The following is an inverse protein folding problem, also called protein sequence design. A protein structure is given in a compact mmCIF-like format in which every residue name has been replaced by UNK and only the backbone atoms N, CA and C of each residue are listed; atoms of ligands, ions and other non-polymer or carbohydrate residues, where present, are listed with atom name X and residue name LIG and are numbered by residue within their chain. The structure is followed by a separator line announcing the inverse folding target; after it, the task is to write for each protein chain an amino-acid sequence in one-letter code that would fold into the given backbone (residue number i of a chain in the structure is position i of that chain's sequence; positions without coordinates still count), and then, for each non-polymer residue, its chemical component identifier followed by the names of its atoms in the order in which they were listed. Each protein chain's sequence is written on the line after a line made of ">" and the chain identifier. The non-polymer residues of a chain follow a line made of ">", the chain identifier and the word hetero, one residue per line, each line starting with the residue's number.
data_IF_587425810169
#
_entry.id   IF_587425810169
#
_cell.length_a   1.000
_cell.length_b   1.000
_cell.length_c   1.000
_cell.angle_alpha   90.00
_cell.angle_beta   90.00
_cell.angle_gamma   90.00
#
_symmetry.space_group_name_H-M   'P 1'
#
loop_
_entity.id
_entity.type
_entity.pdbx_description
1 polymer ?
#
# COMPACT_ATOMS: atom_id res chain seq x y z
N UNK A 1 -25.22 13.21 19.05
CA UNK A 1 -26.14 12.41 18.12
C UNK A 1 -25.26 12.41 16.56
N UNK A 2 -24.98 11.30 16.40
CA UNK A 2 -24.56 10.73 15.47
C UNK A 2 -25.43 10.43 14.64
N UNK A 3 -24.85 10.80 13.46
CA UNK A 3 -25.75 9.90 11.78
C UNK A 3 -25.55 9.25 11.36
N UNK A 4 -25.61 7.78 12.22
CA UNK A 4 -25.08 6.93 10.50
C UNK A 4 -24.98 7.23 9.43
N UNK A 5 -23.95 7.38 8.51
CA UNK A 5 -23.88 7.58 7.62
C UNK A 5 -24.73 6.08 6.70
N UNK A 6 -26.30 6.31 6.12
CA UNK A 6 -26.25 5.43 5.22
C UNK A 6 -25.69 5.30 4.28
N UNK A 7 -24.89 4.03 3.91
CA UNK A 7 -24.53 4.10 2.62
C UNK A 7 -25.37 3.29 1.15
N UNK A 8 -26.37 4.69 0.68
CA UNK A 8 -27.10 3.68 -0.15
C UNK A 8 -26.58 2.59 -1.56
N UNK A 9 -25.38 2.54 -1.53
CA UNK A 9 -24.52 1.73 -2.59
C UNK A 9 -24.85 -0.12 -1.79
N UNK A 10 -25.12 0.10 -0.81
CA UNK A 10 -25.28 -1.56 -0.05
C UNK A 10 -25.99 -2.21 -0.48
N UNK A 11 -27.44 -1.74 -0.87
CA UNK A 11 -28.52 -2.52 -1.74
C UNK A 11 -28.13 -2.77 -2.93
N UNK A 12 -27.72 -2.00 -3.93
CA UNK A 12 -27.18 -1.77 -4.88
C UNK A 12 -26.25 -3.02 -5.48
N UNK A 13 -25.23 -3.47 -4.71
CA UNK A 13 -23.67 -4.51 -4.83
C UNK A 13 -24.97 -5.67 -4.60
N UNK A 14 -25.57 -5.91 -3.27
CA UNK A 14 -26.32 -7.06 -3.16
C UNK A 14 -27.02 -7.32 -4.23
N UNK A 15 -27.57 -6.65 -5.36
CA UNK A 15 -28.59 -6.71 -5.80
C UNK A 15 -27.98 -7.28 -7.23
N UNK A 16 -26.90 -6.54 -7.71
CA UNK A 16 -25.28 -6.83 -8.85
C UNK A 16 -25.10 -8.35 -8.65
N UNK A 17 -24.51 -8.67 -7.09
CA UNK A 17 -24.14 -10.13 -7.62
C UNK A 17 -25.16 -11.16 -7.87
N UNK A 18 -26.88 -11.22 -8.03
CA UNK A 18 -27.62 -12.09 -8.26
C UNK A 18 -28.68 -11.73 -8.60
N UNK A 19 -29.46 -11.12 -9.63
CA UNK A 19 -30.65 -11.38 -9.86
C UNK A 19 -32.26 -12.06 -9.56
N UNK A 20 -31.33 -13.50 -9.00
CA UNK A 20 -32.64 -14.56 -8.86
C UNK A 20 -32.07 -14.89 -7.21
N UNK A 21 -32.16 -14.30 -6.34
CA UNK A 21 -31.86 -14.79 -4.81
C UNK A 21 -33.25 -13.76 -4.07
N UNK A 22 -34.09 -15.19 -4.13
CA UNK A 22 -35.20 -15.05 -3.00
C UNK A 22 -34.97 -14.70 -2.01
N UNK A 23 -35.26 -13.28 -1.26
CA UNK A 23 -34.98 -12.89 0.10
C UNK A 23 -35.70 -13.63 1.03
N UNK A 24 -35.96 -15.03 0.64
CA UNK A 24 -36.40 -15.44 2.04
C UNK A 24 -35.36 -17.06 1.90
N UNK A 25 -34.09 -17.06 1.07
CA UNK A 25 -33.25 -18.23 1.18
C UNK A 25 -32.01 -17.51 0.79
N UNK A 26 -31.65 -17.99 2.18
CA UNK A 26 -29.94 -17.96 2.76
C UNK A 26 -29.56 -17.09 3.71
N UNK A 27 -29.88 -17.41 4.86
CA UNK A 27 -29.51 -17.53 5.82
C UNK A 27 -27.97 -18.05 5.50
N UNK A 28 -26.99 -17.36 5.28
CA UNK A 28 -25.56 -18.20 5.28
C UNK A 28 -24.99 -18.19 6.86
N UNK A 29 -25.60 -19.14 7.59
CA UNK A 29 -25.24 -19.37 9.28
C UNK A 29 -23.66 -19.40 9.39
N UNK A 30 -23.05 -19.69 8.41
CA UNK A 30 -21.48 -19.78 8.70
C UNK A 30 -21.00 -18.32 7.99
N UNK A 31 -21.83 -17.82 6.71
CA UNK A 31 -21.10 -16.42 7.75
C UNK A 31 -21.45 -15.43 8.32
N UNK A 32 -22.81 -15.60 8.84
CA UNK A 32 -23.27 -14.46 10.03
C UNK A 32 -22.33 -15.14 11.37
N UNK A 33 -21.88 -16.14 11.76
CA UNK A 33 -21.57 -16.28 12.75
C UNK A 33 -19.66 -15.87 12.33
N UNK A 34 -19.34 -16.12 11.54
CA UNK A 34 -18.36 -15.17 10.79
C UNK A 34 -17.94 -13.86 11.23
N UNK A 35 -19.14 -13.18 10.40
CA UNK A 35 -19.05 -11.49 10.79
C UNK A 35 -19.11 -11.20 12.09
N UNK A 36 -20.45 -12.11 12.88
CA UNK A 36 -20.67 -12.15 14.31
C UNK A 36 -19.48 -11.81 15.32
N UNK A 37 -18.79 -12.94 14.88
CA UNK A 37 -17.24 -13.01 16.04
C UNK A 37 -16.38 -12.02 15.78
N UNK A 38 -16.28 -11.71 14.16
CA UNK A 38 -15.09 -10.47 14.13
C UNK A 38 -15.65 -9.58 14.28
N UNK A 39 -16.67 -9.14 14.43
CA UNK A 39 -17.17 -7.89 15.00
C UNK A 39 -16.74 -7.76 16.22
N UNK A 40 -17.26 -9.16 17.23
CA UNK A 40 -16.62 -8.68 18.87
C UNK A 40 -15.63 -8.90 18.71
N UNK A 41 -14.28 -9.19 18.04
CA UNK A 41 -12.87 -8.60 18.06
C UNK A 41 -12.61 -7.53 17.83
N UNK A 42 -13.48 -7.37 16.51
CA UNK A 42 -12.83 -5.69 16.27
C UNK A 42 -13.62 -4.64 17.17
N UNK A 43 -14.25 -4.82 17.25
CA UNK A 43 -15.26 -3.83 17.67
C UNK A 43 -14.53 -3.35 19.51
N UNK A 44 -14.17 -4.48 19.89
CA UNK A 44 -13.45 -4.51 21.53
C UNK A 44 -12.02 -3.68 21.02
N UNK A 45 -11.46 -4.65 20.40
CA UNK A 45 -9.95 -3.72 20.04
C UNK A 45 -9.91 -2.44 19.27
N UNK A 46 -10.78 -1.78 18.87
CA UNK A 46 -10.76 0.13 18.08
C UNK A 46 -10.38 0.73 19.02
N UNK A 47 -10.70 0.62 20.35
CA UNK A 47 -10.24 1.41 21.39
C UNK A 47 -8.71 1.76 20.81
N UNK A 48 -8.33 0.36 21.50
CA UNK A 48 -6.31 0.73 21.54
C UNK A 48 -6.01 1.19 20.44
N UNK A 49 -6.09 0.67 19.36
CA UNK A 49 -5.64 1.49 17.59
C UNK A 49 -6.06 2.99 18.07
N UNK A 50 -6.90 3.95 18.70
CA UNK A 50 -6.92 5.42 18.52
C UNK A 50 -6.50 5.33 19.60
N UNK A 51 -6.02 4.81 20.85
CA UNK A 51 -5.14 5.37 21.88
C UNK A 51 -3.43 5.58 21.41
N UNK A 52 -2.95 4.37 20.37
CA UNK A 52 -1.52 4.67 19.99
C UNK A 52 -2.07 5.70 18.91
N UNK A 53 -2.66 5.53 17.88
CA UNK A 53 -2.84 6.63 16.88
C UNK A 53 -2.71 8.02 17.67
N UNK A 54 -2.77 8.74 18.55
CA UNK A 54 -2.52 9.87 19.04
C UNK A 54 -1.29 9.87 19.73
N UNK A 55 -0.52 8.79 19.53
CA UNK A 55 1.31 9.10 19.95
C UNK A 55 2.09 9.79 18.51
N UNK A 56 1.10 9.40 17.62
CA UNK A 56 1.43 10.10 16.03
C UNK A 56 0.72 11.29 15.35
N UNK A 57 -0.43 11.56 16.11
CA UNK A 57 -1.29 12.73 15.69
C UNK A 57 -0.72 14.21 15.38
N UNK A 58 0.61 14.34 15.21
CA UNK A 58 1.16 15.18 14.87
C UNK A 58 2.50 14.92 14.02
N UNK A 59 2.55 13.98 13.45
CA UNK A 59 3.66 12.91 12.61
C UNK A 59 2.87 12.99 11.12
N UNK A 60 3.47 13.69 10.07
CA UNK A 60 3.07 13.98 8.70
C UNK A 60 3.09 12.26 7.92
N UNK A 61 4.57 11.84 8.50
CA UNK A 61 4.98 10.32 7.82
C UNK A 61 3.53 9.67 7.95
N UNK A 62 2.70 9.77 9.27
CA UNK A 62 1.95 8.56 9.59
C UNK A 62 0.78 9.12 9.07
N UNK A 63 0.64 9.86 8.18
CA UNK A 63 -0.78 9.57 7.50
C UNK A 63 -1.44 8.21 6.77
N UNK A 64 -0.31 7.15 6.63
CA UNK A 64 -0.78 6.16 6.31
C UNK A 64 -1.51 5.44 7.35
N UNK A 65 -0.50 5.48 8.66
CA UNK A 65 -1.16 4.45 9.91
C UNK A 65 -2.40 5.11 10.06
N UNK A 66 -2.90 6.44 9.96
CA UNK A 66 -3.77 7.19 10.63
C UNK A 66 -5.07 6.59 9.54
N UNK A 67 -5.01 6.70 8.66
CA UNK A 67 -5.81 6.48 7.11
C UNK A 67 -6.48 4.78 7.18
N UNK A 68 -5.06 3.87 7.70
CA UNK A 68 -5.53 2.55 7.73
C UNK A 68 -6.45 2.00 8.81
N UNK A 69 -6.40 3.09 9.98
CA UNK A 69 -7.00 2.88 11.09
C UNK A 69 -8.70 3.38 10.69
N UNK A 70 -8.58 4.18 10.37
CA UNK A 70 -9.99 4.89 9.24
C UNK A 70 -10.57 3.95 8.93
N UNK A 71 -10.14 3.58 8.15
CA UNK A 71 -10.51 2.13 6.93
C UNK A 71 -10.79 1.18 7.34
N UNK A 72 -10.02 0.39 8.57
CA UNK A 72 -10.66 -0.48 9.71
C UNK A 72 -12.07 -0.18 10.10
N UNK A 73 -12.37 0.67 11.11
CA UNK A 73 -13.50 1.60 10.85
C UNK A 73 -14.55 1.64 10.38
N UNK A 74 -14.21 2.23 8.98
CA UNK A 74 -15.57 1.96 7.94
C UNK A 74 -15.36 0.34 7.67
N UNK A 75 -14.71 -0.83 7.65
CA UNK A 75 -15.21 -1.98 7.33
C UNK A 75 -15.70 -2.42 8.42
N UNK A 76 -15.33 -2.29 9.75
CA UNK A 76 -16.42 -2.85 10.64
C UNK A 76 -17.99 -2.35 10.75
N UNK A 77 -17.65 -1.03 10.30
CA UNK A 77 -18.99 -0.43 9.93
C UNK A 77 -19.59 -0.85 9.07
N UNK A 78 -19.36 -1.42 7.69
CA UNK A 78 -20.27 -2.43 7.18
C UNK A 78 -20.35 -3.78 7.34
N UNK A 79 -19.49 -4.39 7.99
CA UNK A 79 -19.55 -5.68 8.94
C UNK A 79 -20.69 -5.54 9.51
N UNK A 80 -21.29 -4.25 10.08
CA UNK A 80 -22.37 -4.09 11.02
C UNK A 80 -24.01 -4.05 10.38
N UNK A 81 -23.66 -3.79 9.08
CA UNK A 81 -24.55 -3.59 8.40
C UNK A 81 -25.10 -4.87 8.05
N UNK A 82 -24.34 -6.18 7.55
CA UNK A 82 -24.28 -7.07 7.11
C UNK A 82 -24.69 -7.69 8.27
N UNK A 83 -24.26 -7.40 9.56
CA UNK A 83 -24.78 -8.54 10.76
C UNK A 83 -26.60 -8.27 11.00
N UNK A 84 -26.83 -7.10 10.86
CA UNK A 84 -28.04 -6.45 10.95
C UNK A 84 -28.99 -6.90 9.75
N UNK A 85 -28.08 -6.87 8.50
CA UNK A 85 -29.10 -7.81 7.44
C UNK A 85 -29.45 -9.28 7.44
N UNK A 86 -28.54 -9.77 8.11
CA UNK A 86 -28.81 -11.56 7.78
C UNK A 86 -29.32 -11.69 9.49
N UNK A 87 -29.49 -10.51 10.58
CA UNK A 87 -29.98 -11.34 12.15
C UNK A 87 -31.16 -10.12 12.49
N UNK A 88 -31.58 -9.15 11.70
CA UNK A 88 -31.97 -8.28 12.02
C UNK A 88 -31.85 -7.27 13.57
N UNK A 89 -30.57 -7.54 14.06
CA UNK A 89 -30.41 -6.93 15.14
C UNK A 89 -28.78 -6.47 15.01
N UNK A 90 -28.19 -5.87 15.64
CA UNK A 90 -26.98 -5.03 16.34
C UNK A 90 -26.68 -5.98 17.20
N UNK A 91 -25.21 -6.15 16.90
CA UNK A 91 -24.09 -7.00 17.66
C UNK A 91 -24.40 -6.18 18.91
N UNK A 92 -24.01 -7.16 20.17
CA UNK A 92 -24.08 -7.11 21.51
C UNK A 92 -22.54 -6.45 22.09
N UNK A 93 -21.95 -5.55 22.13
CA UNK A 93 -21.12 -5.24 22.59
C UNK A 93 -20.69 -5.31 24.34
N UNK A 94 -22.03 -5.46 24.69
CA UNK A 94 -21.98 -4.83 26.46
C UNK A 94 -21.55 -5.43 27.45
N UNK A 95 -20.94 -6.53 27.05
CA UNK A 95 -19.91 -7.44 27.85
C UNK A 95 -18.43 -7.57 28.17
N UNK A 96 -18.20 -6.51 27.01
CA UNK A 96 -16.91 -6.31 26.81
C UNK A 96 -15.55 -5.24 27.38
N UNK A 97 -16.55 -4.19 27.58
CA UNK A 97 -16.27 -3.16 27.86
C UNK A 97 -15.60 -2.89 29.66
N UNK A 98 -15.69 -4.28 30.09
CA UNK A 98 -15.38 -4.31 31.27
C UNK A 98 -13.62 -4.75 31.29
N UNK A 99 -13.64 -5.13 30.60
CA UNK A 99 -11.66 -5.49 30.54
C UNK A 99 -10.82 -4.48 30.13
N UNK A 100 -10.93 -3.58 29.44
CA UNK A 100 -9.91 -2.57 28.96
C UNK A 100 -9.48 -1.13 29.80
N UNK A 101 -8.71 -1.35 30.93
CA UNK A 101 -8.35 -0.92 31.50
C UNK A 101 -6.47 -1.29 31.42
N UNK A 102 -6.14 -1.41 30.25
CA UNK A 102 -4.65 -1.20 29.96
C UNK A 102 -4.27 -0.48 28.81
N UNK A 103 -3.44 0.25 29.20
CA UNK A 103 -2.57 1.42 28.54
C UNK A 103 -2.29 0.11 26.86
N UNK A 104 -2.40 0.50 25.56
CA UNK A 104 -2.19 -0.07 24.54
C UNK A 104 -0.66 0.73 24.18
N UNK A 105 0.14 -0.50 23.46
CA UNK A 105 1.53 0.00 23.33
C UNK A 105 1.60 -0.36 21.71
N UNK A 106 2.26 0.18 20.79
CA UNK A 106 2.82 -0.27 19.89
C UNK A 106 3.24 -1.78 19.61
N UNK A 107 3.69 -2.18 19.98
CA UNK A 107 4.05 -3.62 20.09
C UNK A 107 2.34 -4.76 20.34
N UNK A 108 1.64 -3.84 21.01
CA UNK A 108 0.62 -4.90 21.34
C UNK A 108 -0.53 -4.52 19.96
N UNK A 109 -0.83 -3.20 18.79
CA UNK A 109 -1.67 -3.17 18.27
C UNK A 109 -0.96 -3.91 17.04
N UNK A 110 0.61 -4.05 16.76
CA UNK A 110 1.59 -4.95 15.47
C UNK A 110 1.01 -6.60 16.05
N UNK A 111 0.92 -6.77 17.20
CA UNK A 111 0.73 -8.16 17.59
C UNK A 111 -0.54 -8.81 17.17
N UNK A 112 -1.88 -7.59 17.47
CA UNK A 112 -3.26 -7.60 17.21
C UNK A 112 -3.68 -7.49 15.78
N UNK A 113 -2.65 -6.84 15.04
CA UNK A 113 -2.80 -6.45 13.80
C UNK A 113 -2.58 -8.01 12.43
N UNK A 114 -1.80 -8.53 13.11
CA UNK A 114 -0.61 -9.38 12.33
C UNK A 114 -2.00 -10.71 12.61
N UNK A 115 -2.29 -10.84 13.86
CA UNK A 115 -3.39 -11.85 13.97
C UNK A 115 -4.71 -11.89 13.26
N UNK A 116 -4.99 -10.05 13.07
CA UNK A 116 -6.42 -9.72 12.52
C UNK A 116 -6.11 -10.08 10.52
N UNK A 117 -5.18 -10.08 10.60
CA UNK A 117 -4.65 -10.32 9.37
C UNK A 117 -4.55 -11.57 8.97
N UNK A 118 -3.92 -12.80 9.56
CA UNK A 118 -4.50 -14.35 9.53
C UNK A 118 -5.77 -14.63 10.03
N UNK A 119 -6.50 -14.68 10.56
CA UNK A 119 -7.85 -14.70 10.78
C UNK A 119 -8.71 -14.43 9.95
N UNK A 120 -8.60 -12.72 9.67
CA UNK A 120 -9.74 -12.49 8.68
C UNK A 120 -9.40 -13.25 7.16
N UNK A 121 -7.86 -12.82 6.95
CA UNK A 121 -7.64 -13.98 5.81
C UNK A 121 -8.07 -15.02 5.24
N UNK A 122 -7.80 -15.73 6.71
CA UNK A 122 -8.41 -17.56 6.80
C UNK A 122 -9.97 -17.23 6.04
N UNK A 123 -10.94 -16.64 7.32
CA UNK A 123 -12.09 -16.21 6.94
C UNK A 123 -12.92 -15.94 6.24
N UNK A 124 -12.09 -14.99 5.47
CA UNK A 124 -12.74 -14.79 3.82
C UNK A 124 -12.66 -16.21 2.91
N UNK A 125 -11.76 -17.07 2.93
CA UNK A 125 -11.44 -18.29 1.85
C UNK A 125 -12.48 -19.21 2.40
N UNK A 126 -12.93 -18.96 3.58
CA UNK A 126 -14.07 -20.03 3.99
C UNK A 126 -15.38 -19.96 4.15
N UNK A 127 -16.29 -18.56 4.00
CA UNK A 127 -17.32 -18.27 3.84
C UNK A 127 -17.97 -18.27 1.75
N UNK A 128 -18.83 -18.25 1.95
CA UNK A 128 -19.34 -18.11 0.04
C UNK A 128 -20.20 -17.30 -0.23
N UNK A 129 -20.59 -16.19 0.64
CA UNK A 129 -21.26 -15.14 1.27
C UNK A 129 -20.47 -14.00 0.28
N UNK A 130 -20.50 -13.39 -0.95
CA UNK A 130 -19.33 -12.94 -1.67
C UNK A 130 -19.15 -11.54 -1.12
N UNK A 131 -20.07 -10.18 -0.28
CA UNK A 131 -19.56 -9.31 -0.19
C UNK A 131 -19.38 -9.28 1.28
N UNK A 132 -19.46 -10.00 2.50
CA UNK A 132 -18.75 -10.63 3.47
C UNK A 132 -17.48 -11.45 3.08
N UNK A 133 -17.18 -11.71 2.26
CA UNK A 133 -15.90 -12.21 1.90
C UNK A 133 -14.72 -11.11 1.23
N UNK A 134 -15.19 -10.60 0.69
CA UNK A 134 -14.69 -9.31 0.21
C UNK A 134 -14.08 -8.51 1.30
N UNK A 135 -15.37 -7.71 2.09
CA UNK A 135 -15.14 -7.33 3.99
C UNK A 135 -14.01 -7.96 4.50
N UNK A 136 -13.99 -9.03 4.47
CA UNK A 136 -12.68 -9.96 5.69
C UNK A 136 -11.41 -9.59 4.74
N UNK A 137 -11.70 -9.91 3.51
CA UNK A 137 -10.20 -9.99 2.62
C UNK A 137 -9.44 -8.11 3.19
N UNK A 138 -10.73 -7.14 2.76
CA UNK A 138 -10.60 -6.00 2.88
C UNK A 138 -9.62 -5.79 4.43
N UNK A 139 -10.80 -5.98 5.42
CA UNK A 139 -10.36 -6.01 6.59
C UNK A 139 -8.53 -6.77 6.79
N UNK A 140 -8.41 -7.34 6.73
CA UNK A 140 -7.10 -8.76 6.36
C UNK A 140 -6.01 -7.69 5.91
N UNK A 141 -6.56 -7.02 4.77
CA UNK A 141 -5.09 -6.39 3.62
C UNK A 141 -4.85 -4.71 5.04
N UNK A 142 -5.88 -4.33 5.52
CA UNK A 142 -5.85 -3.80 6.36
C UNK A 142 -5.28 -3.79 7.57
N UNK A 143 -5.54 -4.58 8.59
CA UNK A 143 -4.71 -5.05 9.58
C UNK A 143 -3.10 -5.30 9.11
N UNK A 144 -2.61 -6.19 7.69
CA UNK A 144 -1.51 -6.12 7.41
C UNK A 144 -0.95 -4.77 7.11
N UNK A 145 -1.46 -3.67 6.79
CA UNK A 145 -1.05 -2.16 6.60
C UNK A 145 -1.02 -2.47 8.02
N UNK A 146 -1.55 -2.01 8.75
CA UNK A 146 -1.16 -1.39 10.51
C UNK A 146 -0.08 -2.09 10.76
N UNK A 147 -0.35 -3.03 10.67
CA UNK A 147 1.35 -4.45 10.53
C UNK A 147 2.48 -4.05 10.44
N UNK A 148 2.37 -3.60 9.07
CA UNK A 148 3.62 -3.08 8.06
C UNK A 148 3.52 -1.43 8.35
N UNK A 149 3.04 -1.02 9.22
CA UNK A 149 3.44 0.61 9.53
C UNK A 149 4.30 0.41 10.35
N UNK A 150 3.79 -0.10 11.57
CA UNK A 150 4.05 -0.35 13.03
C UNK A 150 5.56 -1.05 13.68
N UNK A 151 5.77 -2.06 12.27
CA UNK A 151 6.94 -3.00 12.10
C UNK A 151 8.43 -1.81 11.69
N UNK A 152 8.26 -1.20 11.31
CA UNK A 152 9.41 0.13 11.03
C UNK A 152 9.53 0.91 12.33
N UNK A 153 8.06 1.10 12.91
CA UNK A 153 8.49 1.71 14.26
C UNK A 153 9.30 1.02 15.23
N UNK A 154 9.13 -0.45 15.19
CA UNK A 154 9.52 -1.58 16.10
C UNK A 154 10.82 -1.82 16.07
N UNK A 155 11.35 -2.06 14.69
CA UNK A 155 12.48 -2.04 14.09
C UNK A 155 13.56 -0.25 14.52
N UNK A 156 13.06 0.72 14.28
CA UNK A 156 13.33 2.06 14.71
C UNK A 156 13.61 2.19 16.09
N UNK A 157 13.05 1.62 16.97
CA UNK A 157 13.45 1.68 18.21
C UNK A 157 14.23 1.08 18.56
N UNK A 158 14.61 -0.51 18.49
CA UNK A 158 15.75 -1.23 18.68
C UNK A 158 17.44 -0.43 17.96
N UNK A 159 17.26 0.07 16.85
CA UNK A 159 18.61 0.59 16.27
C UNK A 159 18.88 1.66 16.29
N UNK A 160 19.73 2.25 17.44
CA UNK A 160 20.27 3.67 17.63
C UNK A 160 21.18 3.82 15.97
N UNK A 161 20.56 4.83 15.32
CA UNK A 161 21.45 5.07 14.13
C UNK A 161 21.64 3.93 13.01
N UNK A 162 20.73 4.40 11.98
CA UNK A 162 20.75 3.81 10.53
C UNK A 162 19.89 4.47 9.53
N UNK A 163 19.75 5.41 8.85
CA UNK A 163 19.07 5.68 7.98
C UNK A 163 17.84 5.36 7.72
N UNK A 164 16.69 6.53 7.31
CA UNK A 164 15.57 6.64 6.92
C UNK A 164 15.41 5.75 5.66
N UNK A 165 15.36 4.46 5.91
CA UNK A 165 14.67 3.22 4.63
C UNK A 165 13.52 3.78 4.02
N UNK A 166 13.76 4.22 2.88
CA UNK A 166 12.10 4.43 2.02
C UNK A 166 11.72 2.67 1.76
N UNK A 167 10.68 2.24 2.37
CA UNK A 167 9.80 1.12 2.42
C UNK A 167 8.85 1.61 0.98
N UNK A 168 8.74 0.58 0.25
CA UNK A 168 7.50 0.52 -0.53
C UNK A 168 5.86 0.23 -0.09
N UNK A 169 4.94 1.27 -0.37
CA UNK A 169 3.85 2.20 0.07
C UNK A 169 2.76 0.61 -0.46
N UNK A 170 3.26 0.02 -1.59
CA UNK A 170 2.30 -1.00 -2.04
C UNK A 170 0.95 0.03 -3.11
N UNK A 171 -0.01 -1.29 -2.58
CA UNK A 171 -1.44 -0.60 -3.21
C UNK A 171 -2.03 0.99 -2.54
N UNK A 172 -1.44 1.62 -1.34
CA UNK A 172 -1.83 2.15 -0.39
C UNK A 172 -2.30 3.28 -1.24
N UNK A 173 -3.30 4.30 -0.57
CA UNK A 173 -3.44 5.78 -1.58
C UNK A 173 -2.29 6.42 -0.47
N UNK A 174 -1.52 6.79 -1.21
CA UNK A 174 -0.20 7.80 -1.00
C UNK A 174 -0.19 9.14 -1.40
N UNK A 175 0.31 10.29 -0.35
CA UNK A 175 0.52 11.86 -1.08
C UNK A 175 1.79 11.55 -0.30
N UNK A 176 2.66 12.40 -1.38
CA UNK A 176 3.86 12.45 -0.79
C UNK A 176 5.11 13.27 -1.23
N UNK A 177 6.18 14.19 -0.68
CA UNK A 177 6.85 14.97 -1.39
C UNK A 177 8.21 14.44 -2.04
N UNK A 178 7.77 14.05 -3.38
CA UNK A 178 8.59 13.42 -4.17
C UNK A 178 9.72 13.29 -4.55
N UNK A 179 9.73 15.30 -5.15
CA UNK A 179 11.52 15.69 -5.09
C UNK A 179 12.22 15.30 -3.93
N UNK A 180 11.86 15.34 -2.29
CA UNK A 180 12.57 15.63 -1.17
C UNK A 180 12.91 13.77 -0.73
N UNK A 181 11.55 12.78 -1.69
CA UNK A 181 12.06 11.66 -1.51
C UNK A 181 13.14 10.65 -2.55
N UNK A 182 13.07 11.57 -3.98
CA UNK A 182 13.94 11.47 -5.19
C UNK A 182 15.53 11.81 -4.50
N UNK A 183 15.60 12.76 -3.69
CA UNK A 183 16.68 13.48 -3.61
C UNK A 183 17.41 12.92 -2.26
N UNK A 184 16.79 12.00 -1.23
CA UNK A 184 16.93 11.44 -0.01
C UNK A 184 17.90 10.47 -0.68
N UNK A 185 16.65 9.65 -1.45
CA UNK A 185 17.42 8.49 -2.30
C UNK A 185 18.89 7.83 -2.08
N UNK A 186 19.60 6.94 -1.64
CA UNK A 186 20.79 7.00 -2.10
C UNK A 186 20.99 5.59 -2.86
N UNK A 187 20.25 4.50 -3.06
CA UNK A 187 20.51 3.43 -3.21
C UNK A 187 20.05 3.88 -4.88
N UNK A 188 21.01 2.48 -5.54
CA UNK A 188 20.68 2.64 -7.16
C UNK A 188 19.18 2.42 -7.94
N UNK A 189 18.46 1.79 -6.74
CA UNK A 189 17.30 1.59 -7.30
C UNK A 189 16.27 1.14 -5.94
N UNK A 190 14.71 1.90 -5.49
CA UNK A 190 14.18 1.77 -4.70
C UNK A 190 12.70 1.82 -4.77
N UNK A 191 12.02 0.92 -4.75
CA UNK A 191 10.71 1.08 -5.42
C UNK A 191 10.09 1.63 -4.11
N UNK A 192 9.07 2.79 -4.20
CA UNK A 192 8.75 3.83 -3.73
C UNK A 192 6.95 2.77 -3.24
N UNK A 193 6.19 2.42 -4.41
CA UNK A 193 4.72 2.39 -4.64
C UNK A 193 4.97 1.51 -5.89
N UNK A 194 3.92 0.29 -5.16
CA UNK A 194 3.41 -1.10 -6.40
C UNK A 194 2.34 -1.08 -6.38
N UNK A 195 1.54 -0.35 -7.37
CA UNK A 195 0.50 -0.87 -7.82
C UNK A 195 0.05 -2.55 -8.69
N UNK A 196 -1.20 -2.12 -8.97
CA UNK A 196 -2.09 -3.00 -10.17
C UNK A 196 -1.23 -2.59 -11.25
N UNK A 197 -1.38 -1.00 -11.71
CA UNK A 197 -1.32 -0.45 -12.96
C UNK A 197 -0.23 -0.13 -13.62
N UNK A 198 0.39 0.61 -12.18
CA UNK A 198 1.31 0.88 -12.20
C UNK A 198 2.92 0.75 -11.55
N UNK A 199 4.04 1.31 -11.27
CA UNK A 199 4.82 1.51 -10.29
C UNK A 199 6.04 2.51 -10.20
N UNK A 200 6.18 3.28 -9.13
CA UNK A 200 7.07 4.16 -8.98
C UNK A 200 8.27 3.72 -8.15
N UNK A 201 9.69 4.06 -8.59
CA UNK A 201 10.82 3.94 -8.15
C UNK A 201 11.67 5.24 -7.96
N UNK A 202 12.55 4.81 -6.76
CA UNK A 202 13.53 6.11 -6.87
C UNK A 202 14.97 5.56 -7.18
N UNK A 203 15.54 6.31 -7.96
CA UNK A 203 16.96 6.48 -8.60
C UNK A 203 18.05 6.70 -8.20
N UNK A 204 19.49 6.33 -7.52
CA UNK A 204 20.33 7.37 -7.55
C UNK A 204 22.04 6.76 -8.10
N UNK A 205 22.15 7.39 -9.22
CA UNK A 205 22.80 6.84 -10.33
C UNK A 205 23.52 7.83 -9.85
N UNK A 206 25.49 7.26 -9.70
CA UNK A 206 26.69 7.80 -9.51
C UNK A 206 26.88 8.47 -10.60
N UNK A 207 28.02 9.55 -9.90
CA UNK A 207 29.05 10.01 -11.44
C UNK A 207 29.99 9.15 -12.46
N UNK A 208 29.32 9.23 -13.82
CA UNK A 208 30.05 8.38 -14.51
C UNK A 208 29.47 7.14 -14.59
N UNK A 209 28.67 6.42 -14.13
CA UNK A 209 27.64 5.66 -14.29
C UNK A 209 26.56 5.52 -15.47
N UNK A 210 24.85 4.88 -15.64
CA UNK A 210 24.75 4.67 -16.26
C UNK A 210 23.59 4.10 -15.56
N UNK A 211 22.21 3.93 -15.66
CA UNK A 211 20.94 3.51 -15.72
C UNK A 211 21.50 1.64 -16.07
N UNK A 212 22.15 1.43 -17.56
CA UNK A 212 21.95 0.48 -18.49
C UNK A 212 21.66 0.75 -19.57
N UNK A 213 21.36 -0.34 -20.62
CA UNK A 213 20.65 -0.21 -22.08
C UNK A 213 19.59 -1.10 -21.71
N UNK A 214 18.15 -0.75 -21.69
CA UNK A 214 17.37 -1.74 -21.39
C UNK A 214 16.23 -1.32 -22.43
N UNK A 215 15.39 -2.35 -22.40
CA UNK A 215 13.94 -2.27 -23.47
C UNK A 215 13.19 -3.37 -22.76
N UNK A 216 11.82 -2.33 -22.15
CA UNK A 216 10.65 -2.92 -21.78
C UNK A 216 9.56 -3.23 -22.88
N UNK A 217 9.27 -4.73 -23.41
CA UNK A 217 8.47 -4.52 -24.53
C UNK A 217 6.68 -4.65 -24.55
N UNK A 218 6.02 -4.22 -22.82
CA UNK A 218 4.85 -4.12 -22.41
C UNK A 218 5.09 -2.78 -21.61
N UNK A 219 5.87 -2.20 -21.24
CA UNK A 219 5.90 -1.53 -20.21
C UNK A 219 6.13 -0.26 -20.42
N UNK A 220 5.10 0.87 -21.37
CA UNK A 220 5.47 2.41 -20.84
C UNK A 220 6.38 2.78 -19.39
N UNK A 221 7.66 3.53 -19.84
CA UNK A 221 8.21 4.18 -18.98
C UNK A 221 8.05 5.76 -18.90
N UNK A 222 8.06 6.80 -17.32
CA UNK A 222 8.28 7.71 -17.34
C UNK A 222 9.20 8.05 -16.31
N UNK A 223 9.97 9.04 -16.39
CA UNK A 223 11.07 9.17 -15.32
C UNK A 223 11.53 10.81 -16.08
N UNK A 224 11.61 11.39 -14.44
CA UNK A 224 11.39 12.63 -14.01
C UNK A 224 13.08 12.95 -12.99
N UNK A 225 14.06 13.77 -13.95
CA UNK A 225 14.94 14.08 -13.21
C UNK A 225 14.65 15.03 -12.14
N UNK A 226 15.11 14.73 -10.68
CA UNK A 226 14.66 15.75 -9.71
C UNK A 226 16.10 16.26 -9.50
N UNK A 227 17.18 15.88 -9.21
CA UNK A 227 18.50 16.82 -9.01
C UNK A 227 19.53 15.82 -10.03
N UNK A 228 20.41 17.10 -10.52
CA UNK A 228 21.93 16.40 -11.23
C UNK A 228 21.65 16.98 -13.25
N UNK A 229 22.53 15.89 -13.94
CA UNK A 229 22.43 15.93 -15.01
C UNK A 229 23.01 14.90 -15.93
N UNK A 230 22.19 14.70 -17.07
CA UNK A 230 22.64 13.30 -17.98
C UNK A 230 22.35 13.56 -18.83
N UNK A 231 22.33 12.42 -19.95
CA UNK A 231 22.46 11.99 -21.24
C UNK A 231 21.33 10.85 -21.22
N UNK A 232 19.83 11.09 -22.13
CA UNK A 232 19.17 10.21 -22.30
C UNK A 232 19.71 9.60 -23.80
N UNK A 233 19.50 8.67 -24.34
CA UNK A 233 19.71 7.93 -25.24
C UNK A 233 18.55 6.96 -25.55
N UNK A 234 18.12 6.97 -26.91
CA UNK A 234 16.97 6.16 -27.07
C UNK A 234 17.02 5.92 -28.47
N UNK A 235 16.26 4.72 -28.67
CA UNK A 235 15.70 4.38 -30.31
C UNK A 235 15.34 2.99 -30.59
N UNK A 236 14.87 2.50 -31.49
CA UNK A 236 14.10 1.41 -31.99
C UNK A 236 14.56 0.29 -32.03
N UNK A 237 16.21 0.02 -31.57
CA UNK A 237 16.90 -0.92 -32.06
C UNK A 237 18.41 -0.54 -31.15
N UNK A 238 18.30 -2.04 -30.60
CA UNK A 238 19.54 -1.70 -29.64
C UNK A 238 21.16 -1.41 -30.09
N UNK A 239 21.51 -1.48 -31.05
CA UNK A 239 22.95 -0.89 -31.64
C UNK A 239 22.47 0.41 -32.78
N UNK A 240 21.61 1.02 -32.22
CA UNK A 240 21.08 2.58 -33.00
C UNK A 240 20.29 3.57 -32.23
N UNK A 241 20.89 3.39 -30.99
CA UNK A 241 20.30 4.61 -30.31
C UNK A 241 20.31 6.24 -30.90
N UNK A 242 18.96 6.77 -31.50
CA UNK A 242 19.10 7.74 -33.01
C UNK A 242 18.44 9.29 -32.27
N UNK A 243 18.09 9.01 -30.88
CA UNK A 243 17.76 9.92 -29.67
C UNK A 243 18.93 10.05 -29.33
N UNK A 244 19.37 11.29 -28.99
CA UNK A 244 20.25 11.39 -28.06
C UNK A 244 19.72 12.76 -27.82
N UNK A 245 19.65 13.04 -26.08
CA UNK A 245 19.09 14.32 -25.46
C UNK A 245 19.89 14.74 -23.89
N UNK A 246 20.36 15.83 -23.48
CA UNK A 246 20.39 16.29 -22.19
C UNK A 246 19.64 16.63 -21.91
N UNK A 247 19.76 15.66 -20.20
CA UNK A 247 18.72 16.14 -18.99
C UNK A 247 19.23 16.75 -18.01
N UNK A 248 18.41 17.22 -17.54
CA UNK A 248 18.55 18.45 -16.31
C UNK A 248 17.59 18.06 -15.57
N UNK A 249 17.85 18.13 -13.94
CA UNK A 249 16.32 19.33 -13.37
C UNK A 249 15.31 19.64 -13.86
N UNK A 250 13.80 18.80 -13.41
CA UNK A 250 12.47 19.36 -14.09
C UNK A 250 12.55 18.58 -15.31
N UNK A 251 13.51 17.85 -16.10
CA UNK A 251 13.82 16.99 -17.27
C UNK A 251 12.34 15.43 -17.02
N UNK A 252 11.81 15.60 -18.13
CA UNK A 252 10.52 14.71 -17.81
C UNK A 252 11.05 14.07 -19.36
N UNK A 253 11.12 11.99 -18.93
CA UNK A 253 11.70 11.39 -20.50
C UNK A 253 10.19 10.40 -20.33
N UNK A 254 9.67 10.15 -21.42
CA UNK A 254 8.83 9.05 -21.63
C UNK A 254 9.34 8.46 -22.80
N UNK A 255 9.40 6.96 -22.86
CA UNK A 255 10.09 5.91 -23.01
C UNK A 255 8.76 5.12 -23.22
N UNK A 256 8.23 4.85 -24.29
CA UNK A 256 7.10 3.89 -24.80
C UNK A 256 7.99 2.72 -25.40
N UNK A 257 6.61 1.39 -24.89
CA UNK A 257 6.94 -0.03 -24.93
C UNK A 257 8.26 -0.03 -25.88
N UNK A 258 8.84 -1.17 -25.93
CA UNK A 258 9.87 -1.59 -26.99
C UNK A 258 10.87 -0.62 -27.63
N UNK A 259 10.69 0.50 -27.06
CA UNK A 259 12.13 1.90 -26.99
C UNK A 259 13.54 1.12 -26.74
N UNK A 260 14.33 1.02 -26.78
CA UNK A 260 15.70 0.58 -26.38
C UNK A 260 16.47 1.99 -25.53
N UNK A 261 16.61 2.27 -24.55
CA UNK A 261 17.18 3.12 -24.22
C UNK A 261 18.02 3.21 -22.86
N UNK A 262 18.64 4.24 -22.28
CA UNK A 262 19.94 4.38 -21.47
C UNK A 262 19.91 5.75 -21.03
N UNK A 263 19.89 5.90 -19.69
CA UNK A 263 20.28 6.94 -19.17
C UNK A 263 21.93 7.27 -18.60
N UNK A 264 22.49 8.24 -19.37
CA UNK A 264 24.35 7.95 -18.20
C UNK A 264 24.14 9.66 -17.49
N UNK A 265 24.82 9.23 -15.92
CA UNK A 265 25.35 10.53 -15.61
C UNK A 265 26.46 11.50 -15.98
N UNK A 266 26.37 12.15 -17.04
CA UNK A 266 27.82 12.77 -17.43
C UNK A 266 27.86 14.19 -16.24
N UNK A 267 27.25 14.50 -15.28
CA UNK A 267 27.36 15.46 -14.26
C UNK A 267 28.87 15.22 -13.38
N UNK A 268 28.26 16.28 -12.53
CA UNK A 268 29.28 15.96 -11.37
C UNK A 268 29.20 16.17 -9.81
N UNK A 269 27.91 15.24 -10.14
CA UNK A 269 27.04 14.95 -8.80
C UNK A 269 25.86 13.35 -9.09
N UNK A 270 25.53 12.63 -8.19
CA UNK A 270 24.78 11.61 -8.09
C UNK A 270 23.28 11.80 -8.91
N UNK A 271 22.75 11.86 -10.03
CA UNK A 271 21.63 12.06 -10.68
C UNK A 271 20.83 11.57 -9.97
N UNK A 272 19.72 11.75 -9.80
CA UNK A 272 18.40 11.85 -8.70
C UNK A 272 17.44 11.74 -9.38
N UNK A 273 16.59 10.62 -9.77
CA UNK A 273 15.15 10.91 -10.64
C UNK A 273 14.20 9.59 -9.88
N UNK A 274 12.90 10.08 -10.50
CA UNK A 274 12.05 8.70 -10.16
C UNK A 274 11.22 8.29 -11.75
N UNK A 275 11.13 6.92 -11.22
CA UNK A 275 10.57 6.32 -12.40
C UNK A 275 9.58 5.92 -12.42
N UNK A 276 8.27 5.90 -12.76
CA UNK A 276 6.71 5.48 -13.12
C UNK A 276 6.75 3.97 -14.34
N UNK A 277 6.31 3.34 -13.81
CA UNK A 277 6.48 1.89 -14.82
C UNK A 277 5.07 1.71 -15.07
N UNK A 278 4.26 1.39 -16.22
CA UNK A 278 2.84 0.86 -16.28
C UNK A 278 2.97 0.04 -17.50
N UNK A 279 2.51 -1.49 -17.11
CA UNK A 279 2.37 -1.75 -16.19
C UNK A 279 3.84 -2.14 -14.61
N UNK A 280 3.64 -2.27 -13.68
CA UNK A 280 4.98 -2.39 -13.14
C UNK A 280 6.31 -3.28 -13.47
N UNK A 281 7.26 -2.89 -13.14
CA UNK A 281 8.53 -3.82 -13.42
C UNK A 281 9.14 -4.59 -12.93
N UNK A 282 8.96 -4.34 -11.35
CA UNK A 282 10.00 -4.87 -10.40
C UNK A 282 9.33 -5.57 -9.45
N UNK A 283 9.60 -5.74 -8.75
CA UNK A 283 9.05 -6.89 -7.59
C UNK A 283 8.71 -5.51 -6.12
N UNK A 284 7.48 -6.09 -5.56
CA UNK A 284 7.42 -5.23 -4.31
C UNK A 284 8.13 -5.12 -3.13
N UNK A 285 8.47 -4.48 -3.29
CA UNK A 285 9.71 -3.83 -2.09
C UNK A 285 11.44 -4.08 -2.07
N UNK A 286 11.34 -4.04 -4.12
CA UNK A 286 13.01 -3.84 -4.32
C UNK A 286 13.67 -2.93 -3.80
N UNK A 287 14.83 -3.27 -3.46
CA UNK A 287 15.85 -2.35 -3.03
C UNK A 287 17.48 -2.73 -3.65
N UNK A 288 18.02 -2.23 -4.28
CA UNK A 288 19.33 -2.56 -4.85
C UNK A 288 20.08 -1.29 -4.74
N UNK A 289 21.31 -1.93 -3.33
CA UNK A 289 22.04 -0.61 -3.08
C UNK A 289 22.95 -0.35 -4.08
N UNK A 290 23.37 -0.88 -5.37
CA UNK A 290 24.30 -1.03 -6.27
C UNK A 290 23.62 -1.44 -7.69
N UNK A 291 24.14 -0.55 -8.52
CA UNK A 291 23.74 -1.56 -10.12
C UNK A 291 24.49 -3.22 -9.63
N UNK A 292 23.50 -4.09 -10.12
CA UNK A 292 24.18 -5.53 -10.69
C UNK A 292 24.30 -5.14 -12.13
N UNK A 293 26.00 -5.62 -12.35
CA UNK A 293 26.37 -5.92 -13.62
C UNK A 293 25.53 -7.31 -14.20
N UNK A 294 24.28 -7.14 -15.28
CA UNK A 294 24.06 -8.26 -16.06
C UNK A 294 25.30 -8.60 -16.21
N UNK A 295 25.38 -10.13 -15.98
CA UNK A 295 25.86 -11.12 -16.40
C UNK A 295 25.55 -11.62 -18.05
N UNK A 296 26.62 -10.85 -18.93
CA UNK A 296 26.56 -10.98 -20.19
C UNK A 296 26.57 -12.58 -20.84
#
# INVERSE_FOLDING_TARGET
>A
MNHMYYNPFYHQQMYRTNPNLNPRNVFDEQATKTVEETLQREKTSLSMYYQVLDQFRNDPSEQGLVYAVQSKNQIIADLEQVYQYFTGHQVDTRQLENNQEGEASIETIYEHALQGYEENYRKSEQINEPYSQQLLYQLAMIDYQIADHLSGYLENQQEDQTSSRVTDYGRNPLVIDIEDAAEANTDYLTALWTGEHLQVTLMSIPVGSDIGLDVHPDTDQFLRIEEGRGTVQMGNQQNNLNIQQRVEEDSAIMVPAGTWHNITNNGDEPLKLFSIYAPPHHSFGTVENKREEEQM
#
